data_IF_969101666442
#
_entry.id   IF_969101666442
#
_cell.length_a   1.000
_cell.length_b   1.000
_cell.length_c   1.000
_cell.angle_alpha   90.00
_cell.angle_beta   90.00
_cell.angle_gamma   90.00
#
_symmetry.space_group_name_H-M   'P 1'
#
loop_
_entity.id
_entity.type
_entity.pdbx_description
1 polymer ?
#
# COMPACT_ATOMS: atom_id res chain seq x y z
N UNK A 1 -4.63 12.12 2.78
CA UNK A 1 -6.24 11.51 3.38
C UNK A 1 -7.69 11.80 3.55
N UNK A 2 -8.90 12.05 3.09
CA UNK A 2 -9.62 12.57 3.26
C UNK A 2 -11.15 12.16 3.96
N UNK A 3 -10.83 10.94 4.01
CA UNK A 3 -11.77 9.72 4.95
C UNK A 3 -12.66 9.34 3.74
N UNK A 4 -12.87 9.78 3.09
CA UNK A 4 -13.73 9.03 1.92
C UNK A 4 -12.74 7.87 1.48
N UNK A 5 -13.66 6.59 1.97
CA UNK A 5 -12.29 5.23 2.14
C UNK A 5 -12.28 4.81 -0.02
N UNK A 6 -12.88 5.01 -0.68
CA UNK A 6 -12.91 4.91 -2.50
C UNK A 6 -11.81 5.80 -2.48
N UNK A 7 -11.72 7.03 -2.32
CA UNK A 7 -10.96 7.81 -2.60
C UNK A 7 -9.66 7.61 -2.37
N UNK A 8 -9.72 7.39 -1.32
CA UNK A 8 -8.40 7.36 -0.24
C UNK A 8 -7.83 6.22 -0.65
N UNK A 9 -8.65 4.83 -1.01
CA UNK A 9 -7.34 3.92 -1.45
C UNK A 9 -7.07 3.88 -2.79
N UNK A 10 -7.79 4.48 -3.58
CA UNK A 10 -6.92 4.61 -5.20
C UNK A 10 -6.30 5.74 -5.25
N UNK A 11 -6.09 6.64 -4.02
CA UNK A 11 -5.02 7.43 -3.64
C UNK A 11 -3.89 7.18 -3.49
N UNK A 12 -3.87 6.19 -2.49
CA UNK A 12 -2.96 5.48 -1.76
C UNK A 12 -2.33 4.04 -2.24
N UNK A 13 -3.15 3.40 -3.51
CA UNK A 13 -2.73 2.40 -4.28
C UNK A 13 -1.91 3.27 -5.19
N UNK A 14 -1.89 4.46 -5.83
CA UNK A 14 -1.25 5.12 -6.83
C UNK A 14 0.27 5.57 -6.37
N UNK A 15 -0.33 6.42 -5.05
CA UNK A 15 1.21 6.51 -4.57
C UNK A 15 2.30 5.43 -3.91
N UNK A 16 1.65 4.08 -3.62
CA UNK A 16 2.42 3.22 -3.19
C UNK A 16 2.81 2.87 -4.35
N UNK A 17 2.15 2.48 -5.56
CA UNK A 17 2.62 1.86 -6.57
C UNK A 17 4.24 2.91 -7.33
N UNK A 18 3.81 3.98 -6.80
CA UNK A 18 5.19 5.33 -6.80
C UNK A 18 6.53 4.56 -6.25
N UNK A 19 6.45 4.30 -4.97
CA UNK A 19 7.43 3.70 -4.27
C UNK A 19 7.99 1.88 -4.63
N UNK A 20 6.85 1.15 -5.33
CA UNK A 20 7.22 0.46 -5.66
C UNK A 20 8.08 0.29 -7.23
N UNK A 21 7.90 1.04 -8.19
CA UNK A 21 8.27 1.55 -9.30
C UNK A 21 9.39 2.21 -8.98
N UNK A 22 9.94 2.68 -7.99
CA UNK A 22 11.62 3.60 -7.55
C UNK A 22 12.72 2.47 -7.69
N UNK A 23 13.78 3.00 -8.90
CA UNK A 23 14.82 2.10 -8.87
C UNK A 23 15.47 1.85 -8.01
N UNK A 24 16.31 0.90 -7.82
CA UNK A 24 17.05 0.37 -6.42
C UNK A 24 18.23 0.86 -5.96
N UNK A 25 18.41 2.00 -7.45
CA UNK A 25 20.05 2.73 -7.37
C UNK A 25 19.62 4.42 -6.65
N UNK A 26 18.03 4.15 -6.50
CA UNK A 26 17.56 5.78 -6.35
C UNK A 26 18.15 6.65 -5.13
N UNK A 27 18.62 7.78 -5.52
CA UNK A 27 19.09 8.40 -4.33
C UNK A 27 18.43 8.62 -3.35
N UNK A 28 16.88 9.16 -3.58
CA UNK A 28 16.09 9.23 -2.09
C UNK A 28 15.08 7.81 -2.09
N UNK A 29 15.98 6.79 -2.32
CA UNK A 29 15.17 5.10 -1.72
C UNK A 29 14.85 5.35 -0.35
N UNK A 30 15.64 5.99 0.76
CA UNK A 30 15.36 5.81 2.03
C UNK A 30 14.14 6.97 2.53
N UNK A 31 13.82 7.90 1.73
CA UNK A 31 12.65 8.62 1.61
C UNK A 31 11.59 8.14 1.47
N UNK A 32 11.86 7.82 0.42
CA UNK A 32 10.31 6.72 -0.67
C UNK A 32 9.58 5.33 0.65
N UNK A 33 10.84 4.92 1.07
CA UNK A 33 10.84 4.11 2.37
C UNK A 33 9.70 4.68 3.33
N UNK A 34 10.29 5.89 4.04
CA UNK A 34 9.76 6.23 5.13
C UNK A 34 8.29 6.87 4.70
N UNK A 35 8.73 8.04 3.77
CA UNK A 35 6.75 8.09 3.39
C UNK A 35 6.06 6.90 3.35
N UNK A 36 6.09 5.93 2.49
CA UNK A 36 5.42 4.10 2.19
C UNK A 36 5.05 4.00 3.71
N UNK A 37 6.18 4.18 4.52
CA UNK A 37 5.81 3.70 5.96
C UNK A 37 4.58 4.70 6.65
N UNK A 38 4.57 5.40 6.85
CA UNK A 38 4.22 6.38 7.03
C UNK A 38 2.56 6.73 6.68
N UNK A 39 2.37 6.49 5.26
CA UNK A 39 1.01 6.13 4.67
C UNK A 39 0.40 4.82 4.86
N UNK A 40 1.08 4.08 4.71
CA UNK A 40 0.64 2.33 5.36
C UNK A 40 -0.05 2.50 6.61
N UNK A 41 0.83 3.15 7.79
CA UNK A 41 0.71 2.89 8.97
C UNK A 41 -0.90 4.08 9.22
N UNK A 42 -1.03 4.98 8.42
CA UNK A 42 -2.10 5.90 8.98
C UNK A 42 -3.34 5.53 8.19
N UNK A 43 -3.46 4.71 6.65
CA UNK A 43 -3.98 4.10 5.80
C UNK A 43 -4.93 2.91 7.01
N UNK A 44 -3.71 2.24 7.10
CA UNK A 44 -4.72 0.87 8.11
C UNK A 44 -5.38 1.29 9.14
N UNK A 45 -4.61 2.35 10.10
CA UNK A 45 -4.83 2.49 11.21
C UNK A 45 -6.60 3.85 11.57
N UNK A 46 -6.86 4.18 10.27
CA UNK A 46 -7.82 4.89 9.84
C UNK A 46 -8.74 3.76 9.50
N UNK A 47 -9.16 3.18 8.81
CA UNK A 47 -9.86 1.85 8.15
C UNK A 47 -9.81 0.16 9.05
N UNK A 48 -8.57 -0.17 9.84
CA UNK A 48 -8.86 -1.12 10.32
C UNK A 48 -10.39 -0.89 11.40
N UNK A 49 -10.46 -0.33 12.09
CA UNK A 49 -12.08 -0.42 12.63
C UNK A 49 -12.47 0.20 12.72
N UNK A 50 -13.11 0.08 10.97
CA UNK A 50 -14.33 0.57 10.51
C UNK A 50 -15.08 -0.76 10.28
N UNK A 51 -16.46 -1.07 10.80
CA UNK A 51 -17.37 -1.99 10.77
C UNK A 51 -17.70 -2.53 9.15
N UNK A 52 -17.73 -1.66 8.63
CA UNK A 52 -18.52 -1.74 6.93
C UNK A 52 -17.12 -1.82 5.95
N UNK A 53 -15.82 -1.12 6.43
CA UNK A 53 -14.96 -1.18 5.67
C UNK A 53 -13.85 -2.89 5.69
N UNK A 54 -13.85 -2.92 6.86
CA UNK A 54 -12.79 -3.81 7.22
C UNK A 54 -13.27 -5.38 6.77
N UNK A 55 -14.42 -5.73 6.48
CA UNK A 55 -15.12 -6.94 5.84
C UNK A 55 -14.40 -6.76 4.58
N UNK A 56 -14.51 -5.49 3.46
CA UNK A 56 -14.20 -5.54 2.46
C UNK A 56 -13.34 -6.35 1.66
N UNK A 57 -13.87 -6.66 0.61
CA UNK A 57 -12.69 -7.57 -0.29
C UNK A 57 -11.45 -6.35 -0.41
N UNK A 58 -11.50 -5.28 -1.12
CA UNK A 58 -10.79 -4.39 -1.15
C UNK A 58 -9.84 -4.40 0.10
N UNK A 59 -10.49 -3.79 1.16
CA UNK A 59 -9.82 -3.30 2.64
C UNK A 59 -8.62 -5.07 2.75
N UNK A 60 -8.99 -6.03 2.81
CA UNK A 60 -8.36 -7.10 3.32
C UNK A 60 -7.18 -7.21 2.43
N UNK A 61 -7.76 -7.38 0.87
CA UNK A 61 -6.51 -7.06 -0.28
C UNK A 61 -5.31 -6.46 -0.34
N UNK A 62 -5.62 -4.92 0.20
CA UNK A 62 -4.76 -4.07 0.32
C UNK A 62 -3.47 -4.16 1.91
N UNK A 63 -4.35 -4.51 2.83
CA UNK A 63 -3.99 -5.23 4.25
C UNK A 63 -2.90 -6.32 3.78
N UNK A 64 -3.05 -6.99 3.05
CA UNK A 64 -2.34 -8.40 2.48
C UNK A 64 -0.95 -7.58 2.14
N UNK A 65 -1.07 -6.57 0.85
CA UNK A 65 -0.24 -6.02 0.51
C UNK A 65 0.80 -5.06 1.50
N UNK A 66 -0.02 -4.12 2.40
CA UNK A 66 0.31 -3.38 3.04
C UNK A 66 1.45 -3.66 3.80
N UNK A 67 0.91 -5.06 4.36
CA UNK A 67 1.64 -5.76 5.57
C UNK A 67 2.84 -6.62 4.87
N UNK A 68 2.94 -6.94 3.55
CA UNK A 68 4.23 -7.73 3.10
C UNK A 68 4.97 -6.38 2.43
N UNK A 69 4.41 -5.21 2.28
CA UNK A 69 5.92 -4.05 2.43
C UNK A 69 6.34 -3.06 3.07
N UNK A 70 5.40 -3.23 4.36
CA UNK A 70 6.17 -2.90 5.47
C UNK A 70 6.69 -4.11 6.64
N UNK A 71 6.72 -4.90 6.05
CA UNK A 71 7.35 -6.49 6.77
C UNK A 71 9.08 -6.06 5.97
N UNK A 72 8.86 -5.65 4.53
CA UNK A 72 10.32 -5.91 3.67
C UNK A 72 10.99 -4.94 4.35
N UNK A 73 10.32 -3.53 4.14
CA UNK A 73 10.99 -2.30 4.99
C UNK A 73 11.10 -2.06 6.12
N UNK A 74 10.65 -2.95 7.00
CA UNK A 74 11.03 -3.49 8.13
C UNK A 74 12.09 -3.91 8.74
N UNK A 75 12.28 -4.97 8.04
CA UNK A 75 13.39 -6.32 7.92
C UNK A 75 14.65 -5.69 6.97
N UNK A 76 14.38 -4.75 6.37
CA UNK A 76 15.56 -5.25 4.92
C UNK A 76 15.94 -3.54 4.83
N UNK A 77 16.10 -2.88 5.69
CA UNK A 77 15.66 -1.16 5.85
C UNK A 77 16.36 -0.56 4.73
N UNK A 78 17.60 -1.47 4.71
CA UNK A 78 18.76 -0.60 3.04
C UNK A 78 18.35 -1.37 1.85
N UNK A 79 17.70 -2.49 1.83
CA UNK A 79 17.02 -3.24 0.46
C UNK A 79 16.12 -2.67 -0.51
N UNK A 80 16.00 -3.14 -1.76
CA UNK A 80 15.34 -2.77 -2.54
C UNK A 80 14.13 -3.57 -2.83
N UNK A 81 12.85 -3.11 -2.46
CA UNK A 81 12.01 -4.29 -2.54
C UNK A 81 12.50 -5.25 -4.05
N UNK A 82 12.19 -6.93 -3.53
CA UNK A 82 12.59 -7.81 -4.61
C UNK A 82 11.67 -7.98 -5.53
N UNK A 83 12.05 -7.90 -6.71
CA UNK A 83 11.12 -8.40 -8.24
C UNK A 83 10.13 -8.75 -7.81
N UNK A 84 10.11 -10.03 -7.18
CA UNK A 84 8.75 -10.83 -7.04
C UNK A 84 7.71 -10.54 -6.08
N UNK A 85 8.44 -9.79 -5.35
CA UNK A 85 7.37 -8.50 -4.03
C UNK A 85 6.84 -7.71 -4.97
N UNK A 86 7.60 -6.76 -6.18
CA UNK A 86 6.94 -5.69 -6.76
C UNK A 86 5.99 -6.41 -7.55
N UNK A 87 6.24 -7.33 -8.21
CA UNK A 87 4.94 -7.93 -9.07
C UNK A 87 3.73 -8.30 -8.27
N UNK A 88 4.45 -8.68 -7.36
CA UNK A 88 2.66 -9.40 -6.06
C UNK A 88 1.94 -8.18 -5.52
N UNK A 89 3.03 -6.94 -5.60
CA UNK A 89 2.35 -5.86 -4.94
C UNK A 89 1.75 -4.72 -5.84
N UNK A 90 2.09 -4.81 -7.38
CA UNK A 90 1.12 -4.30 -8.11
C UNK A 90 -0.05 -4.80 -8.60
N UNK A 91 0.10 -6.29 -8.47
CA UNK A 91 -0.87 -7.33 -9.18
C UNK A 91 -2.01 -6.37 -7.70
N UNK A 92 -1.68 -6.76 -6.56
CA UNK A 92 -2.95 -6.61 -5.73
C UNK A 92 -3.11 -5.07 -5.05
N UNK A 93 -2.32 -4.26 -5.88
CA UNK A 93 -2.99 -2.93 -5.35
C UNK A 93 -4.20 -2.91 -6.74
N UNK A 94 -3.55 -3.19 -8.07
CA UNK A 94 -4.75 -2.95 -9.09
C UNK A 94 -5.87 -4.09 -9.01
N UNK A 95 -5.69 -4.74 -7.94
CA UNK A 95 -7.08 -5.87 -7.70
C UNK A 95 -7.71 -5.09 -6.69
N UNK A 96 -7.50 -4.20 -5.46
CA UNK A 96 -7.60 -3.44 -4.76
C UNK A 96 -8.53 -2.14 -5.04
N UNK A 97 -7.62 -1.51 -6.58
CA UNK A 97 -8.58 -0.47 -6.94
C UNK A 97 -9.42 -1.16 -7.73
N UNK A 98 -9.62 -2.13 -8.17
CA UNK A 98 -10.79 -2.82 -9.01
C UNK A 98 -11.56 -2.85 -8.10
N UNK A 99 -11.57 -3.42 -7.19
CA UNK A 99 -12.67 -3.96 -5.73
C UNK A 99 -13.36 -2.55 -5.27
N UNK A 100 -12.53 -1.42 -4.68
CA UNK A 100 -12.92 -0.64 -3.81
C UNK A 100 -14.30 0.28 -5.24
N UNK A 101 -13.75 0.22 -6.22
CA UNK A 101 -14.91 0.76 -7.10
C UNK A 101 -16.40 -0.05 -7.33
N UNK A 102 -15.74 -1.04 -6.77
CA UNK A 102 -17.37 -1.70 -7.12
C UNK A 102 -17.81 -2.35 -5.55
N UNK A 103 -17.66 -1.88 -5.08
CA UNK A 103 -18.22 -1.82 -3.28
C UNK A 103 -18.11 -0.64 -2.97
N UNK A 104 -18.35 0.90 -3.93
CA UNK A 104 -18.42 2.42 -3.35
C UNK A 104 -19.98 2.57 -3.99
#
# INVERSE_FOLDING_TARGET
MTGDYTKDTISVVKTLQIAVDTPKDSPNKDEVRSEALTLITDYISRYRNRGMVNKTQSFTTMQTALNAMAGHYKNFASRPLPDKLKERLTKEFSLAEKMVLRES
#
